data_IF_389216191304
#
_entry.id   IF_389216191304
#
_cell.length_a   1.000
_cell.length_b   1.000
_cell.length_c   1.000
_cell.angle_alpha   90.00
_cell.angle_beta   90.00
_cell.angle_gamma   90.00
#
_symmetry.space_group_name_H-M   'P 1'
#
loop_
_entity.id
_entity.type
_entity.pdbx_description
1 polymer ?
#
# COMPACT_ATOMS: atom_id res chain seq x y z
N UNK A 1 10.77 0.57 22.68
CA UNK A 1 11.83 -1.28 22.19
C UNK A 1 10.68 -2.34 21.35
N UNK A 2 11.48 -2.22 20.21
CA UNK A 2 11.24 -2.84 18.88
C UNK A 2 10.36 -2.33 18.35
N UNK A 3 10.63 -2.24 16.79
CA UNK A 3 9.62 -1.48 15.80
C UNK A 3 10.14 -2.04 14.61
N UNK A 4 9.18 -3.27 14.15
CA UNK A 4 9.05 -3.75 12.93
C UNK A 4 9.24 -3.36 11.15
N UNK A 5 9.54 -3.80 10.43
CA UNK A 5 9.42 -3.32 9.01
C UNK A 5 9.23 -3.86 7.61
N UNK A 6 8.22 -3.28 6.77
CA UNK A 6 7.93 -3.45 5.32
C UNK A 6 6.87 -4.38 6.00
N UNK A 7 5.59 -3.91 5.74
CA UNK A 7 4.35 -4.40 5.10
C UNK A 7 4.49 -4.38 3.71
N UNK A 8 3.64 -5.45 2.77
CA UNK A 8 2.97 -5.26 1.88
C UNK A 8 1.76 -5.38 2.03
N UNK A 9 1.03 -4.46 2.20
CA UNK A 9 -0.87 -4.06 2.61
C UNK A 9 -1.81 -4.06 1.09
N UNK A 10 -2.69 -5.22 1.13
CA UNK A 10 -3.41 -4.56 0.46
C UNK A 10 -4.79 -3.94 1.63
N UNK A 11 -4.84 -2.79 1.40
CA UNK A 11 -6.03 -1.81 2.26
C UNK A 11 -6.66 -1.56 0.94
N UNK A 12 -7.90 -2.60 1.41
CA UNK A 12 -9.04 -1.74 0.93
C UNK A 12 -9.87 -0.33 1.45
N UNK A 13 -9.86 0.68 0.60
CA UNK A 13 -10.13 1.52 0.79
C UNK A 13 -11.35 2.45 -0.41
N UNK A 14 -12.50 2.67 -0.57
CA UNK A 14 -13.21 2.94 -1.95
C UNK A 14 -13.48 4.88 -2.13
N UNK A 15 -13.74 5.19 -3.17
CA UNK A 15 -14.32 6.37 -3.17
C UNK A 15 -16.20 6.32 -3.60
N UNK A 16 -16.90 7.20 -3.12
CA UNK A 16 -18.49 7.06 -3.63
C UNK A 16 -19.11 7.81 -4.68
N UNK A 17 -19.38 7.26 -5.47
CA UNK A 17 -20.74 8.07 -6.47
C UNK A 17 -21.27 8.82 -6.29
N UNK A 18 -21.54 10.00 -6.93
CA UNK A 18 -22.53 11.12 -6.52
C UNK A 18 -23.62 10.53 -7.59
N UNK A 19 -25.02 9.99 -7.27
CA UNK A 19 -26.03 10.00 -7.88
C UNK A 19 -26.04 10.10 -9.31
N UNK A 20 -26.68 9.31 -10.01
CA UNK A 20 -27.58 9.86 -11.23
C UNK A 20 -28.32 8.24 -11.75
N UNK A 21 -29.41 7.98 -11.76
CA UNK A 21 -30.82 7.52 -12.19
C UNK A 21 -30.92 6.20 -12.59
N UNK A 22 -32.06 5.41 -12.45
CA UNK A 22 -32.13 4.36 -12.38
C UNK A 22 -32.22 3.21 -13.52
N UNK A 23 -32.40 1.83 -13.40
CA UNK A 23 -33.30 1.02 -14.01
C UNK A 23 -32.38 -0.50 -14.03
N UNK A 24 -33.81 -1.19 -13.67
CA UNK A 24 -34.05 -2.43 -13.76
C UNK A 24 -32.90 -3.21 -12.84
N UNK A 25 -33.83 -4.57 -12.28
CA UNK A 25 -33.15 -5.54 -11.66
C UNK A 25 -32.63 -6.62 -11.78
N UNK A 26 -31.42 -7.25 -11.67
CA UNK A 26 -31.27 -8.80 -11.59
C UNK A 26 -30.88 -8.89 -10.32
N UNK A 27 -30.91 -9.85 -9.87
CA UNK A 27 -30.27 -10.46 -8.76
C UNK A 27 -28.51 -11.18 -9.04
N UNK A 28 -27.86 -10.59 -9.56
CA UNK A 28 -26.43 -11.10 -9.16
C UNK A 28 -25.69 -11.70 -8.07
N UNK A 29 -25.76 -13.03 -7.85
CA UNK A 29 -25.09 -13.23 -6.79
C UNK A 29 -23.36 -13.00 -7.19
N UNK A 30 -22.79 -12.23 -6.53
CA UNK A 30 -21.24 -11.64 -6.72
C UNK A 30 -20.60 -12.59 -6.19
N UNK A 31 -19.51 -13.00 -6.70
CA UNK A 31 -18.75 -14.22 -6.50
C UNK A 31 -17.27 -13.60 -6.21
N UNK A 32 -16.53 -13.04 -5.67
CA UNK A 32 -14.95 -12.79 -5.76
C UNK A 32 -14.59 -11.68 -6.13
N UNK A 33 -13.40 -11.13 -5.18
CA UNK A 33 -12.97 -9.95 -6.86
C UNK A 33 -11.60 -9.81 -5.71
N UNK A 34 -10.73 -10.34 -6.07
CA UNK A 34 -9.07 -10.97 -5.40
C UNK A 34 -7.99 -9.17 -6.62
N UNK A 35 -7.64 -8.28 -5.77
CA UNK A 35 -6.81 -7.79 -6.52
C UNK A 35 -5.47 -8.59 -6.07
N UNK A 36 -4.20 -8.95 -7.18
CA UNK A 36 -3.35 -9.20 -6.80
C UNK A 36 -2.20 -8.47 -6.97
N UNK A 37 -1.60 -8.82 -5.73
CA UNK A 37 -0.14 -7.61 -5.42
C UNK A 37 0.94 -8.55 -5.64
N UNK A 38 2.06 -8.21 -6.62
CA UNK A 38 3.32 -8.70 -7.10
C UNK A 38 4.52 -8.07 -6.81
N UNK A 39 5.66 -8.47 -6.35
CA UNK A 39 6.58 -7.93 -5.96
C UNK A 39 8.20 -8.86 -6.34
N UNK A 40 8.60 -7.39 -7.31
CA UNK A 40 9.73 -8.28 -7.75
C UNK A 40 11.12 -8.15 -6.68
N UNK A 41 11.78 -6.88 -6.24
CA UNK A 41 12.62 -6.38 -5.33
C UNK A 41 12.02 -5.59 -4.16
N UNK A 42 13.34 -5.62 -2.87
CA UNK A 42 12.85 -5.22 -2.18
C UNK A 42 14.46 -4.44 -1.71
N UNK A 43 14.58 -3.20 -1.86
CA UNK A 43 16.07 -2.55 -1.20
C UNK A 43 16.15 -1.93 -0.53
N UNK A 44 16.20 -1.93 1.26
CA UNK A 44 16.14 -1.23 2.21
C UNK A 44 17.68 -0.72 2.70
N UNK A 45 17.63 0.56 3.24
CA UNK A 45 18.82 0.98 3.48
C UNK A 45 18.48 2.08 4.87
N UNK A 46 19.66 1.84 5.98
CA UNK A 46 18.87 2.17 7.33
C UNK A 46 20.11 3.57 7.66
N UNK A 47 19.57 4.38 7.47
CA UNK A 47 20.64 5.60 8.57
C UNK A 47 21.07 5.09 9.97
N UNK A 48 22.24 4.57 10.22
CA UNK A 48 22.81 4.25 11.64
C UNK A 48 22.67 5.47 12.07
N UNK A 49 22.54 6.37 12.98
CA UNK A 49 23.20 7.26 13.83
C UNK A 49 24.35 6.88 14.45
N UNK A 50 25.62 7.15 13.91
CA UNK A 50 26.75 7.08 15.02
C UNK A 50 27.19 8.48 15.58
N UNK A 51 26.82 8.43 16.51
CA UNK A 51 27.27 9.21 17.99
C UNK A 51 28.64 9.50 17.75
N UNK A 52 29.27 10.12 16.62
CA UNK A 52 30.16 11.41 16.50
C UNK A 52 30.37 11.71 15.18
N UNK A 53 30.15 13.12 15.06
CA UNK A 53 30.33 13.75 13.49
C UNK A 53 31.73 13.21 13.02
N UNK A 54 31.36 12.55 11.75
CA UNK A 54 31.41 12.67 10.71
C UNK A 54 30.44 11.69 9.69
N UNK A 55 30.46 12.36 8.46
CA UNK A 55 29.15 12.13 7.52
C UNK A 55 29.38 10.63 7.32
N UNK A 56 28.92 9.92 7.93
CA UNK A 56 28.65 8.41 7.13
C UNK A 56 27.82 8.20 6.20
N UNK A 57 28.18 8.05 4.56
CA UNK A 57 28.31 7.06 3.92
C UNK A 57 26.95 6.43 4.19
N UNK A 58 25.86 6.46 3.10
CA UNK A 58 24.67 5.25 3.33
C UNK A 58 25.18 4.06 2.70
N UNK A 59 25.55 3.09 3.90
CA UNK A 59 25.19 1.76 3.39
C UNK A 59 23.87 1.30 2.57
N UNK A 60 23.95 1.02 1.55
CA UNK A 60 22.86 0.28 0.73
C UNK A 60 23.08 -1.54 1.24
N UNK A 61 22.63 -1.95 2.05
CA UNK A 61 22.59 -3.23 2.38
C UNK A 61 21.80 -3.61 1.43
N UNK A 62 22.56 -4.36 0.08
CA UNK A 62 21.61 -5.34 -0.32
C UNK A 62 20.73 -6.93 0.21
N UNK A 63 19.58 -6.27 0.77
CA UNK A 63 18.75 -7.39 1.87
C UNK A 63 18.75 -8.70 0.64
N UNK A 64 19.17 -10.04 1.12
CA UNK A 64 18.87 -10.91 0.38
C UNK A 64 17.72 -11.39 0.58
N UNK A 65 16.89 -11.87 -1.15
CA UNK A 65 15.70 -11.80 -1.09
C UNK A 65 15.11 -12.77 0.34
N UNK A 66 14.18 -12.71 0.87
CA UNK A 66 13.87 -13.14 2.05
C UNK A 66 12.81 -14.24 1.60
N UNK A 67 13.18 -14.85 2.47
CA UNK A 67 11.96 -16.30 1.85
C UNK A 67 11.18 -15.74 3.01
N UNK A 68 9.97 -16.79 2.42
CA UNK A 68 8.55 -16.93 1.99
C UNK A 68 8.58 -17.11 3.90
N UNK A 69 9.31 -18.02 5.06
CA UNK A 69 9.13 -18.26 5.90
C UNK A 69 9.30 -17.03 6.89
N UNK A 70 10.13 -15.91 6.50
CA UNK A 70 10.54 -14.91 7.14
C UNK A 70 9.34 -13.72 7.47
N UNK A 71 8.49 -13.96 6.39
CA UNK A 71 7.16 -12.63 6.51
C UNK A 71 6.31 -13.34 7.49
N UNK A 72 5.85 -12.52 8.54
CA UNK A 72 4.67 -12.83 8.93
C UNK A 72 3.13 -12.09 8.54
N UNK A 73 2.54 -12.85 8.42
CA UNK A 73 1.44 -12.70 7.94
C UNK A 73 -0.04 -12.01 8.68
N UNK A 74 -0.90 -11.07 7.99
CA UNK A 74 -2.26 -10.76 9.00
C UNK A 74 -3.46 -10.96 8.08
N UNK A 75 -4.45 -11.54 7.53
CA UNK A 75 -5.64 -11.63 6.88
C UNK A 75 -4.98 -11.81 5.38
N UNK A 76 -3.77 -11.99 5.04
CA UNK A 76 -3.42 -12.25 3.75
C UNK A 76 -2.73 -14.30 3.25
N UNK A 77 -2.48 -14.38 2.63
CA UNK A 77 -1.92 -15.02 1.72
C UNK A 77 -0.01 -14.68 1.21
N UNK A 78 1.02 -15.32 1.05
CA UNK A 78 1.89 -15.02 -0.03
C UNK A 78 2.50 -16.02 -0.47
N UNK A 79 3.11 -16.64 -1.46
CA UNK A 79 3.70 -17.26 -2.70
C UNK A 79 4.74 -16.71 -3.46
N UNK A 80 5.21 -17.55 -3.46
CA UNK A 80 6.16 -17.38 -4.41
C UNK A 80 5.44 -17.24 -6.08
N UNK A 81 5.82 -16.29 -7.22
CA UNK A 81 4.73 -16.66 -8.36
C UNK A 81 5.88 -15.84 -9.55
N UNK A 82 5.33 -15.33 -10.66
CA UNK A 82 5.61 -14.62 -11.47
C UNK A 82 4.72 -13.41 -12.17
N UNK A 83 5.01 -11.76 -12.36
CA UNK A 83 4.42 -11.14 -12.94
C UNK A 83 5.34 -10.77 -14.03
N UNK A 84 4.35 -10.79 -15.15
CA UNK A 84 5.09 -9.69 -16.37
C UNK A 84 6.73 -10.59 -17.02
N UNK A 85 6.26 -12.18 -16.53
CA UNK A 85 7.82 -12.14 -16.69
C UNK A 85 8.80 -12.70 -15.64
N UNK A 86 8.13 -12.31 -14.65
CA UNK A 86 9.51 -11.35 -13.62
C UNK A 86 9.01 -12.64 -12.50
N UNK A 87 10.46 -13.22 -11.91
CA UNK A 87 10.21 -14.03 -10.54
C UNK A 87 9.55 -13.00 -9.59
N UNK A 88 8.76 -13.34 -8.30
CA UNK A 88 8.03 -12.22 -7.85
C UNK A 88 7.28 -12.99 -6.95
N UNK A 89 6.62 -12.30 -5.31
CA UNK A 89 5.27 -13.26 -5.06
C UNK A 89 4.86 -12.28 -4.90
N UNK A 90 3.19 -13.31 -4.68
CA UNK A 90 2.29 -12.61 -4.99
C UNK A 90 1.40 -12.88 -3.59
N UNK A 91 0.53 -11.75 -2.87
CA UNK A 91 0.26 -11.51 -1.85
C UNK A 91 -1.34 -11.13 -2.34
N UNK A 92 -2.40 -12.42 -1.86
CA UNK A 92 -3.64 -11.85 -1.65
C UNK A 92 -4.28 -12.17 -0.47
N UNK A 93 -5.51 -11.53 -0.50
CA UNK A 93 -6.37 -11.55 0.39
C UNK A 93 -7.48 -12.52 -0.36
N UNK A 94 -7.89 -12.91 1.20
CA UNK A 94 -9.03 -14.37 1.08
C UNK A 94 -10.52 -13.35 0.43
N UNK A 95 -11.03 -13.89 -0.32
CA UNK A 95 -12.45 -13.59 -0.84
C UNK A 95 -13.88 -12.90 0.25
N UNK A 96 -13.43 -13.68 0.81
CA UNK A 96 -14.56 -13.72 2.47
C UNK A 96 -14.57 -12.38 3.24
N UNK A 97 -13.45 -11.37 2.47
CA UNK A 97 -12.33 -10.07 3.63
C UNK A 97 -12.55 -9.27 2.64
N UNK A 98 -13.46 -9.25 1.31
CA UNK A 98 -13.46 -8.16 0.07
C UNK A 98 -14.17 -7.17 1.27
N UNK A 99 -14.61 -5.88 1.58
CA UNK A 99 -15.74 -4.69 1.66
C UNK A 99 -16.26 -4.95 0.88
N UNK A 100 -18.03 -4.97 1.17
CA UNK A 100 -18.70 -4.06 0.51
C UNK A 100 -19.74 -3.35 0.84
N UNK A 101 -19.61 -1.95 0.36
CA UNK A 101 -19.85 -0.05 0.88
C UNK A 101 -21.00 -0.61 0.70
N UNK A 102 -21.92 -1.68 0.26
CA UNK A 102 -23.50 -0.73 -0.12
C UNK A 102 -23.85 -2.37 1.84
N UNK A 103 -23.01 -2.66 2.44
CA UNK A 103 -23.38 -3.82 3.44
C UNK A 103 -22.50 -3.41 4.44
N UNK A 104 -20.87 -2.71 4.32
CA UNK A 104 -20.36 -1.80 5.43
C UNK A 104 -19.49 -0.95 5.47
N UNK A 105 -19.12 -0.20 6.77
CA UNK A 105 -18.24 0.92 6.57
C UNK A 105 -17.11 0.74 6.03
N UNK A 106 -16.85 0.83 5.22
CA UNK A 106 -15.35 1.10 4.85
C UNK A 106 -14.41 1.48 5.15
N UNK A 107 -13.14 0.59 5.79
CA UNK A 107 -11.97 0.90 6.71
C UNK A 107 -10.89 0.03 6.16
N UNK A 108 -9.90 0.90 6.56
CA UNK A 108 -8.91 -0.18 6.57
C UNK A 108 -8.37 -1.17 7.49
N UNK A 109 -7.80 -1.93 6.87
CA UNK A 109 -7.40 -3.39 8.11
C UNK A 109 -5.92 -3.52 8.16
N UNK A 110 -5.59 -4.37 8.70
CA UNK A 110 -4.63 -4.99 9.07
C UNK A 110 -3.69 -5.99 8.28
N UNK A 111 -4.11 -5.83 6.77
CA UNK A 111 -4.23 -7.02 5.50
C UNK A 111 -2.65 -6.73 5.07
N UNK A 112 -1.60 -7.82 5.55
CA UNK A 112 -0.04 -7.10 5.78
C UNK A 112 0.40 -8.55 5.70
N UNK A 113 1.43 -8.39 5.42
CA UNK A 113 2.92 -9.43 4.89
C UNK A 113 3.91 -8.92 5.16
N UNK A 114 5.11 -9.19 6.30
CA UNK A 114 5.69 -7.92 6.96
C UNK A 114 7.25 -8.77 7.53
N UNK A 115 8.30 -8.51 7.20
CA UNK A 115 9.37 -8.38 8.01
C UNK A 115 9.57 -7.96 9.13
N UNK A 116 9.70 -9.43 10.37
CA UNK A 116 10.33 -8.52 11.49
C UNK A 116 12.04 -7.92 11.74
N UNK A 117 12.18 -6.50 11.13
CA UNK A 117 13.18 -5.87 11.21
C UNK A 117 12.92 -4.76 11.84
N UNK A 118 14.27 -4.14 12.87
CA UNK A 118 13.74 -3.65 13.45
C UNK A 118 14.33 -1.76 12.87
N UNK A 119 12.85 -0.99 12.34
CA UNK A 119 12.84 0.60 11.63
C UNK A 119 12.75 1.63 12.27
N UNK A 120 13.43 2.91 12.05
CA UNK A 120 12.42 4.02 12.50
C UNK A 120 12.51 5.32 11.35
N UNK A 121 13.86 5.14 11.17
CA UNK A 121 14.57 6.12 9.58
C UNK A 121 15.04 5.34 8.51
N UNK A 122 15.10 5.68 8.01
CA UNK A 122 16.23 5.08 6.48
C UNK A 122 15.13 5.11 5.55
N UNK A 123 15.48 4.27 4.74
CA UNK A 123 14.65 4.65 2.79
C UNK A 123 14.36 3.14 2.59
N UNK A 124 13.01 3.19 2.15
CA UNK A 124 12.72 1.63 1.89
C UNK A 124 12.81 1.79 0.10
N UNK A 125 12.86 1.10 -0.71
CA UNK A 125 12.51 0.83 -2.16
C UNK A 125 11.87 -0.45 -2.44
N UNK A 126 10.90 -0.35 -3.36
CA UNK A 126 10.48 -1.56 -3.64
C UNK A 126 9.58 -1.46 -4.75
N UNK A 127 9.93 -2.37 -5.94
CA UNK A 127 9.02 -2.76 -6.90
C UNK A 127 8.03 -3.03 -6.96
N UNK A 128 6.50 -3.20 -6.76
CA UNK A 128 5.43 -3.47 -6.87
C UNK A 128 4.82 -3.33 -8.07
N UNK A 129 3.41 -4.47 -8.45
CA UNK A 129 2.58 -4.20 -8.75
C UNK A 129 1.33 -4.62 -8.24
N UNK A 130 0.02 -4.31 -9.26
CA UNK A 130 -1.28 -4.94 -8.54
C UNK A 130 -2.14 -4.82 -9.86
N UNK A 131 -2.78 -5.48 -9.73
CA UNK A 131 -4.13 -5.68 -11.06
C UNK A 131 -5.10 -6.30 -9.94
N UNK A 132 -6.29 -5.71 -10.98
CA UNK A 132 -7.74 -6.28 -10.31
C UNK A 132 -8.01 -7.68 -10.73
N UNK A 133 -9.03 -8.33 -9.91
CA UNK A 133 -9.52 -9.54 -10.22
C UNK A 133 -10.39 -9.93 -11.70
N UNK A 134 -10.51 -10.49 -12.96
CA UNK A 134 -11.06 -11.21 -13.93
C UNK A 134 -12.73 -10.60 -13.34
N UNK A 135 -13.28 -10.39 -12.42
CA UNK A 135 -14.84 -10.41 -12.20
C UNK A 135 -14.48 -8.77 -10.74
N UNK A 136 -13.45 -7.71 -10.60
CA UNK A 136 -13.63 -6.66 -9.99
C UNK A 136 -14.67 -5.83 -10.40
N UNK A 137 -15.18 -5.73 -8.99
CA UNK A 137 -16.38 -4.37 -9.15
C UNK A 137 -15.88 -2.94 -10.01
N UNK A 138 -16.97 -2.22 -10.62
CA UNK A 138 -16.13 -0.69 -10.61
C UNK A 138 -15.83 -0.16 -9.48
N UNK A 139 -15.93 -0.29 -8.49
CA UNK A 139 -15.52 0.24 -6.84
C UNK A 139 -13.97 -0.43 -6.49
N UNK A 140 -13.46 -1.40 -7.26
CA UNK A 140 -12.29 -1.85 -6.90
C UNK A 140 -11.12 -0.78 -7.30
N UNK A 141 -9.72 -0.76 -6.37
CA UNK A 141 -9.02 0.37 -6.62
C UNK A 141 -7.69 -0.39 -6.89
N UNK A 142 -7.24 -2.05 -6.72
CA UNK A 142 -6.04 -2.00 -7.18
C UNK A 142 -5.26 -1.82 -6.14
N UNK A 143 -5.22 -2.00 -4.78
CA UNK A 143 -4.42 -1.73 -3.64
C UNK A 143 -3.54 -1.95 -3.71
N UNK A 144 -1.65 -0.99 -3.55
CA UNK A 144 -0.93 -1.36 -2.84
C UNK A 144 0.01 -0.80 -2.14
N UNK A 145 0.74 -1.22 -1.34
CA UNK A 145 1.82 -0.17 -0.82
C UNK A 145 2.63 -0.53 0.79
N UNK A 146 2.79 0.24 0.94
CA UNK A 146 4.49 -0.34 2.29
C UNK A 146 3.49 0.02 3.47
N UNK A 147 3.60 -0.43 4.53
CA UNK A 147 3.30 0.04 5.95
C UNK A 147 4.90 -0.14 6.65
N UNK A 148 4.94 0.74 7.76
CA UNK A 148 6.65 0.89 8.12
C UNK A 148 6.03 0.98 9.65
N UNK A 149 7.12 1.00 10.67
CA UNK A 149 7.19 1.02 11.79
C UNK A 149 5.96 0.09 12.86
N UNK A 150 5.88 -1.36 12.21
CA UNK A 150 5.14 -1.99 12.69
C UNK A 150 5.57 -2.44 14.22
N UNK A 151 4.82 -1.92 15.01
CA UNK A 151 5.09 -2.51 16.90
C UNK A 151 4.30 -3.60 16.82
N UNK A 152 4.39 -4.68 17.81
CA UNK A 152 4.03 -5.57 18.40
C UNK A 152 2.99 -5.69 18.50
N UNK A 153 1.89 -4.59 18.57
CA UNK A 153 0.83 -4.45 18.61
C UNK A 153 0.00 -4.49 16.99
N UNK A 154 0.51 -4.71 16.35
CA UNK A 154 0.44 -4.47 14.55
C UNK A 154 -0.30 -2.85 14.57
N UNK A 155 0.23 -1.88 15.24
CA UNK A 155 0.08 -0.77 15.38
C UNK A 155 1.55 -0.41 13.93
N UNK A 156 0.85 0.53 12.80
CA UNK A 156 2.15 1.06 11.69
C UNK A 156 1.41 2.19 11.30
N UNK A 157 2.58 2.83 10.70
CA UNK A 157 1.97 3.77 9.61
C UNK A 157 2.31 3.39 8.07
N UNK A 158 1.61 3.76 7.15
CA UNK A 158 1.37 2.95 5.60
C UNK A 158 1.38 4.11 4.88
N UNK A 159 1.83 4.30 3.63
CA UNK A 159 1.62 4.89 2.42
C UNK A 159 1.33 4.07 0.91
N UNK A 160 0.01 3.96 1.01
CA UNK A 160 -0.28 3.19 -0.51
C UNK A 160 -1.27 3.74 -1.70
N UNK A 161 -1.44 3.08 -2.69
CA UNK A 161 -1.76 3.24 -4.12
C UNK A 161 -2.81 2.84 -4.06
N UNK A 162 -3.72 3.60 -5.18
CA UNK A 162 -4.95 3.03 -5.58
C UNK A 162 -4.94 3.00 -7.30
N UNK A 163 -4.20 2.53 -7.83
CA UNK A 163 -3.90 2.63 -8.95
C UNK A 163 -5.12 2.89 -9.99
N UNK A 164 -6.14 2.70 -10.34
CA UNK A 164 -7.22 2.83 -10.68
C UNK A 164 -7.85 4.05 -10.58
N UNK A 165 -7.26 4.74 -9.65
CA UNK A 165 -7.92 6.16 -8.79
C UNK A 165 -7.00 6.72 -10.60
N UNK A 166 -5.95 7.15 -10.41
CA UNK A 166 -5.22 7.76 -11.34
C UNK A 166 -6.39 7.78 -13.01
N UNK A 167 -6.72 6.95 -12.80
CA UNK A 167 -7.05 6.67 -14.39
C UNK A 167 -8.84 7.42 -14.70
N UNK A 168 -9.18 7.67 -12.97
CA UNK A 168 -10.97 7.66 -13.08
C UNK A 168 -10.82 9.04 -13.77
N UNK A 169 -12.09 9.30 -14.43
CA UNK A 169 -12.95 10.72 -15.12
C UNK A 169 -13.33 11.27 -13.66
N UNK A 170 -13.49 10.40 -12.22
CA UNK A 170 -14.16 11.69 -11.44
C UNK A 170 -12.66 12.29 -10.69
N UNK A 171 -13.04 13.73 -10.83
CA UNK A 171 -11.44 14.00 -10.37
C UNK A 171 -11.28 14.19 -8.73
N UNK A 172 -12.58 14.05 -7.60
CA UNK A 172 -12.62 13.74 -6.25
C UNK A 172 -11.67 12.06 -6.30
N UNK A 173 -12.19 11.31 -6.92
CA UNK A 173 -11.62 10.00 -6.82
C UNK A 173 -9.89 10.14 -7.16
N UNK A 174 -10.02 10.98 -8.49
CA UNK A 174 -8.52 10.90 -9.27
C UNK A 174 -7.32 11.44 -8.02
N UNK A 175 -8.05 12.48 -7.31
CA UNK A 175 -7.03 13.39 -6.27
C UNK A 175 -6.68 12.02 -5.04
N UNK A 176 -7.41 10.87 -5.30
CA UNK A 176 -6.66 10.40 -4.01
C UNK A 176 -6.20 8.81 -4.71
N UNK A 177 -5.22 8.65 -5.09
CA UNK A 177 -4.76 7.87 -5.78
C UNK A 177 -3.58 7.56 -4.87
N UNK A 178 -3.10 8.54 -4.16
CA UNK A 178 -2.44 7.93 -2.97
C UNK A 178 -2.97 8.21 -1.75
N UNK A 179 -2.68 7.24 -0.49
CA UNK A 179 -2.90 7.79 0.57
C UNK A 179 -2.18 7.39 1.86
N UNK A 180 -1.76 8.06 2.77
CA UNK A 180 -1.70 7.99 3.98
C UNK A 180 -2.33 7.65 4.81
N UNK A 181 -2.05 6.51 5.93
CA UNK A 181 -2.68 6.26 7.11
C UNK A 181 -1.96 5.28 8.73
N UNK A 182 -2.01 5.88 9.40
CA UNK A 182 -1.89 5.60 10.88
C UNK A 182 -2.79 4.80 11.63
N UNK A 183 -2.40 2.98 11.45
CA UNK A 183 -3.74 2.54 11.95
C UNK A 183 -2.95 1.71 13.42
N UNK A 184 -4.32 1.58 14.46
CA UNK A 184 -5.48 1.53 14.09
C UNK A 184 -6.22 3.41 14.22
N UNK A 185 -5.52 3.94 14.77
CA UNK A 185 -6.26 4.64 15.43
C UNK A 185 -6.67 6.59 14.28
N UNK A 186 -5.84 6.41 13.58
CA UNK A 186 -5.95 7.48 12.08
C UNK A 186 -5.97 6.78 10.57
N UNK A 187 -6.72 5.88 10.53
CA UNK A 187 -7.47 5.45 9.06
C UNK A 187 -8.03 6.23 8.19
N UNK A 188 -7.94 6.23 6.58
CA UNK A 188 -8.64 6.91 6.23
C UNK A 188 -9.42 7.94 5.77
N UNK A 189 -10.04 7.06 6.67
CA UNK A 189 -12.38 7.55 6.72
C UNK A 189 -12.04 8.79 7.79
N UNK A 190 -11.10 8.57 8.83
CA UNK A 190 -10.96 9.34 9.48
C UNK A 190 -10.34 10.40 9.26
N UNK A 191 -8.73 10.63 8.65
CA UNK A 191 -8.19 11.15 8.41
C UNK A 191 -8.79 12.33 7.10
N UNK A 192 -9.57 11.75 5.97
CA UNK A 192 -10.50 12.71 5.05
C UNK A 192 -11.55 13.13 5.49
N UNK A 193 -11.95 13.29 7.02
CA UNK A 193 -12.86 13.74 7.85
C UNK A 193 -12.41 15.50 8.42
N UNK A 194 -11.56 14.39 9.23
CA UNK A 194 -10.41 15.58 10.16
C UNK A 194 -9.77 16.64 9.46
N UNK A 195 -9.05 16.01 8.17
CA UNK A 195 -7.92 17.11 7.47
C UNK A 195 -8.63 16.95 6.13
N UNK A 196 -9.16 17.23 5.72
CA UNK A 196 -9.49 16.69 4.03
C UNK A 196 -8.18 17.15 3.20
N UNK A 197 -7.93 16.60 2.13
CA UNK A 197 -6.89 16.44 1.22
C UNK A 197 -5.52 16.40 1.95
N UNK A 198 -5.25 16.49 2.80
CA UNK A 198 -3.95 16.46 3.30
C UNK A 198 -3.34 15.04 3.40
N UNK A 199 -3.94 14.52 3.55
CA UNK A 199 -3.13 12.95 3.79
C UNK A 199 -3.04 11.94 2.68
N UNK A 200 -4.25 12.78 1.37
CA UNK A 200 -3.94 11.94 0.31
C UNK A 200 -3.35 12.98 -1.13
N UNK A 201 -3.01 12.28 -2.38
CA UNK A 201 -3.07 13.15 -3.26
C UNK A 201 -2.89 12.26 -4.60
N UNK A 202 -3.17 13.13 -5.78
CA UNK A 202 -2.60 12.34 -6.93
C UNK A 202 -1.33 11.98 -7.24
N UNK A 203 -1.37 10.69 -7.78
CA UNK A 203 0.06 9.91 -8.36
C UNK A 203 -0.50 9.68 -9.85
N UNK A 204 0.56 9.71 -10.96
CA UNK A 204 0.12 8.84 -11.84
C UNK A 204 0.45 7.87 -12.05
N UNK A 205 -0.19 6.85 -12.06
CA UNK A 205 -0.23 5.25 -11.86
C UNK A 205 -1.06 4.55 -12.18
N UNK A 206 -0.41 3.36 -12.82
CA UNK A 206 -2.19 2.21 -13.28
C UNK A 206 -1.42 0.77 -12.57
N UNK A 207 -2.73 -0.07 -13.14
CA UNK A 207 -2.44 -1.24 -12.81
C UNK A 207 -2.18 -2.09 -14.01
N UNK A 208 -1.78 -3.34 -13.63
CA UNK A 208 -1.28 -3.99 -15.07
C UNK A 208 0.42 -3.79 -15.54
N UNK A 209 1.28 -3.19 -14.35
CA UNK A 209 2.31 -2.88 -14.56
C UNK A 209 3.53 -2.56 -13.30
N UNK A 210 4.48 -2.70 -13.17
CA UNK A 210 5.75 -2.32 -12.35
C UNK A 210 5.57 -1.05 -12.03
N UNK A 211 5.44 -0.72 -10.41
CA UNK A 211 5.45 0.92 -9.83
C UNK A 211 6.88 0.80 -8.94
N UNK A 212 7.81 1.82 -9.51
CA UNK A 212 8.64 1.98 -8.13
C UNK A 212 8.33 2.50 -7.07
N UNK A 213 8.11 2.08 -5.55
CA UNK A 213 7.33 2.69 -4.71
C UNK A 213 9.02 3.20 -3.81
N UNK A 214 9.33 4.23 -3.57
CA UNK A 214 10.94 4.62 -2.70
C UNK A 214 10.03 5.66 -1.73
N UNK A 215 9.98 5.49 -0.36
CA UNK A 215 9.75 5.96 0.75
C UNK A 215 11.55 6.05 1.48
N UNK A 216 11.19 7.79 2.29
CA UNK A 216 12.34 8.13 2.62
C UNK A 216 11.52 8.61 4.24
N UNK A 217 11.96 7.81 5.07
CA UNK A 217 11.18 7.99 6.25
C UNK A 217 12.29 9.19 7.53
N UNK A 218 12.31 10.05 7.77
CA UNK A 218 13.32 10.74 8.65
C UNK A 218 12.09 11.88 9.86
N UNK A 219 12.50 11.03 11.12
CA UNK A 219 11.53 11.78 11.95
C UNK A 219 10.40 11.40 12.35
N UNK A 220 9.31 12.49 11.77
CA UNK A 220 8.15 12.96 12.08
C UNK A 220 7.67 12.83 10.43
N UNK A 221 8.54 12.78 9.45
CA UNK A 221 8.19 12.72 8.31
C UNK A 221 8.30 11.75 7.22
N UNK A 222 7.52 11.55 6.37
CA UNK A 222 7.36 9.85 5.23
C UNK A 222 7.23 10.58 3.36
N UNK A 223 8.09 10.81 3.10
CA UNK A 223 8.43 11.42 1.48
C UNK A 223 8.22 9.98 0.88
N UNK A 224 7.24 9.86 -0.10
CA UNK A 224 7.39 8.99 -1.30
C UNK A 224 7.67 9.46 -2.76
N UNK A 225 8.14 8.54 -3.16
CA UNK A 225 9.11 8.78 -4.61
C UNK A 225 8.07 7.61 -5.76
N UNK A 226 7.77 7.94 -6.78
CA UNK A 226 7.47 7.04 -7.43
C UNK A 226 8.29 7.18 -8.93
N UNK A 227 8.39 5.50 -9.56
CA UNK A 227 9.36 5.17 -10.86
C UNK A 227 10.26 6.16 -11.25
N UNK A 228 10.80 6.11 -10.33
CA UNK A 228 12.79 6.86 -10.04
C UNK A 228 12.46 8.36 -10.21
N UNK A 229 11.55 8.76 -10.13
CA UNK A 229 11.16 10.49 -10.20
C UNK A 229 11.74 11.14 -9.29
N UNK A 230 12.99 12.44 -9.17
CA UNK A 230 13.74 13.06 -8.40
C UNK A 230 12.43 13.79 -7.73
N UNK A 231 11.44 14.12 -8.24
CA UNK A 231 10.20 14.89 -7.28
C UNK A 231 9.28 14.12 -6.54
N UNK A 232 9.04 14.53 -5.30
CA UNK A 232 8.16 13.87 -4.10
C UNK A 232 7.13 13.64 -4.59
N UNK A 233 6.20 12.17 -5.08
CA UNK A 233 4.66 12.39 -5.09
C UNK A 233 4.13 12.79 -3.80
N UNK A 234 4.43 12.65 -3.26
CA UNK A 234 3.34 12.78 -2.09
C UNK A 234 4.55 13.14 -0.63
N UNK A 235 4.26 13.67 0.52
CA UNK A 235 4.51 14.24 1.50
C UNK A 235 3.89 13.71 2.80
N UNK A 236 4.03 14.17 3.92
CA UNK A 236 3.53 13.45 4.88
C UNK A 236 4.89 13.79 6.34
#
# INVERSE_FOLDING_TARGET
MYQYLYTLAAFQAVATSRRGVEESGIRAGYRGTSGRVIIKRLVASFLLATVSGTATASAQVPVAEPELSEFRLSGVTLRRSSYDGVASLEMRMPSSAYQDPSREKLSDRNFMAWLPLDFQNGTVEVEVASDLAPDAPDYARGFIGLAFRIDRAGRFESIYLRPTNSMSLDQVRRNHSVQYAAYPDYRFDRLRREAPEKYETYAEISTGRWITMRIVIQGMTATLYLDGSPRPAFVV
#
